data_IF_942853882737
#
_entry.id   IF_942853882737
#
_cell.length_a   1.000
_cell.length_b   1.000
_cell.length_c   1.000
_cell.angle_alpha   90.00
_cell.angle_beta   90.00
_cell.angle_gamma   90.00
#
_symmetry.space_group_name_H-M   'P 1'
#
loop_
_entity.id
_entity.type
_entity.pdbx_description
1 polymer ?
#
# COMPACT_ATOMS: atom_id res chain seq x y z
N UNK A 1 -5.89 0.32 -4.07
CA UNK A 1 -6.39 1.40 -3.41
C UNK A 1 -7.68 0.50 -3.02
N UNK A 2 -7.47 0.66 -1.28
CA UNK A 2 -8.71 0.51 -0.24
C UNK A 2 -9.55 1.46 0.08
N UNK A 3 -10.83 1.67 0.43
CA UNK A 3 -11.65 2.37 0.63
C UNK A 3 -12.46 1.76 1.97
N UNK A 4 -12.46 2.79 3.33
CA UNK A 4 -13.30 2.57 4.23
C UNK A 4 -13.85 3.45 4.83
N UNK A 5 -15.45 3.37 5.04
CA UNK A 5 -15.71 3.86 5.68
C UNK A 5 -16.12 4.38 7.13
N UNK A 6 -15.68 5.80 7.39
CA UNK A 6 -15.89 6.41 8.55
C UNK A 6 -17.03 6.23 9.23
N UNK A 7 -17.06 6.26 10.48
CA UNK A 7 -18.13 5.91 10.94
C UNK A 7 -18.41 6.89 12.20
N UNK A 8 -17.12 7.50 13.24
CA UNK A 8 -16.72 8.58 13.78
C UNK A 8 -15.94 9.25 13.86
N UNK A 9 -15.82 10.42 14.13
CA UNK A 9 -14.20 11.36 14.47
C UNK A 9 -14.15 12.03 15.79
N UNK A 10 -12.96 12.51 15.97
CA UNK A 10 -12.40 12.92 17.21
C UNK A 10 -11.35 13.63 16.85
N UNK A 11 -10.84 14.88 17.86
CA UNK A 11 -9.45 15.51 17.67
C UNK A 11 -9.27 15.79 18.79
N UNK A 12 -8.06 15.55 19.48
CA UNK A 12 -7.54 15.60 21.07
C UNK A 12 -5.83 16.41 20.84
N UNK A 13 -5.99 17.74 21.17
CA UNK A 13 -4.43 18.14 21.02
C UNK A 13 -3.82 17.76 19.55
N UNK A 14 -4.15 18.26 18.50
CA UNK A 14 -4.36 18.13 17.10
C UNK A 14 -3.70 16.80 16.63
N UNK A 15 -4.21 15.48 17.22
CA UNK A 15 -4.77 14.76 16.43
C UNK A 15 -5.59 14.42 16.60
N UNK A 16 -6.20 13.82 15.51
CA UNK A 16 -7.27 13.23 14.50
C UNK A 16 -7.28 11.95 14.71
N UNK A 17 -8.60 11.22 15.09
CA UNK A 17 -8.84 10.07 15.27
C UNK A 17 -10.22 9.54 14.43
N UNK A 18 -9.77 8.31 13.52
CA UNK A 18 -10.98 8.11 12.59
C UNK A 18 -11.19 6.99 13.24
N UNK A 19 -12.69 6.27 13.48
CA UNK A 19 -13.04 4.85 13.09
C UNK A 19 -13.60 4.22 12.10
N UNK A 20 -13.02 3.28 11.72
CA UNK A 20 -13.62 2.70 10.63
C UNK A 20 -14.83 1.70 10.54
N UNK A 21 -15.45 1.35 10.03
CA UNK A 21 -16.63 0.50 10.09
C UNK A 21 -16.41 -0.93 9.90
N UNK A 22 -15.82 -1.23 9.41
CA UNK A 22 -14.60 -2.75 9.19
C UNK A 22 -13.46 -2.38 9.93
N UNK A 23 -12.90 -3.88 9.55
CA UNK A 23 -11.18 -3.86 10.47
C UNK A 23 -11.03 -3.17 8.89
N UNK A 24 -9.76 -2.28 9.38
CA UNK A 24 -8.74 -1.44 8.22
C UNK A 24 -7.43 -2.46 8.24
N UNK A 25 -6.68 -2.56 7.72
CA UNK A 25 -5.46 -3.31 7.25
C UNK A 25 -4.47 -1.86 6.99
N UNK A 26 -4.80 -0.37 7.91
CA UNK A 26 -3.89 0.08 7.88
C UNK A 26 -2.31 -0.12 8.97
N UNK A 27 -1.41 0.57 8.78
CA UNK A 27 0.06 0.06 9.32
C UNK A 27 0.23 1.76 9.84
N UNK A 28 1.08 1.98 10.75
CA UNK A 28 1.82 2.92 11.44
C UNK A 28 3.02 3.20 9.98
N UNK A 29 2.92 4.78 9.66
CA UNK A 29 3.70 4.99 8.29
C UNK A 29 2.69 4.74 7.17
N UNK A 30 1.97 4.57 6.88
CA UNK A 30 0.79 4.50 5.62
C UNK A 30 0.30 5.58 5.78
N UNK A 31 0.14 6.38 4.03
CA UNK A 31 -0.36 7.74 3.74
C UNK A 31 -1.64 7.08 3.23
N UNK A 32 -2.66 7.81 3.98
CA UNK A 32 -3.72 7.82 3.80
C UNK A 32 -4.61 9.30 3.28
N UNK A 33 -5.85 9.26 2.47
CA UNK A 33 -6.48 10.36 2.26
C UNK A 33 -7.95 10.25 2.66
N UNK A 34 -8.13 11.32 3.16
CA UNK A 34 -9.34 11.68 4.04
C UNK A 34 -10.46 12.48 3.11
N UNK A 35 -11.86 11.88 3.27
CA UNK A 35 -12.47 12.94 2.40
C UNK A 35 -14.33 12.78 3.15
N UNK A 36 -14.96 13.67 2.78
CA UNK A 36 -16.19 13.71 3.63
C UNK A 36 -16.66 13.51 4.80
N UNK A 37 -15.65 13.65 5.52
CA UNK A 37 -15.49 13.71 7.24
C UNK A 37 -15.92 14.74 7.80
N UNK A 38 -15.45 15.99 6.81
CA UNK A 38 -15.61 17.13 7.68
C UNK A 38 -14.57 18.25 6.96
N UNK A 39 -14.82 19.33 6.44
CA UNK A 39 -13.82 20.38 6.12
C UNK A 39 -12.85 20.30 6.81
N UNK A 40 -12.74 20.52 7.90
CA UNK A 40 -11.73 20.22 9.08
C UNK A 40 -10.68 19.19 9.03
N UNK A 41 -11.14 18.12 8.68
CA UNK A 41 -10.50 16.69 8.83
C UNK A 41 -10.08 16.18 7.21
N UNK A 42 -10.52 16.42 6.43
CA UNK A 42 -10.58 16.46 5.20
C UNK A 42 -9.32 16.59 4.52
N UNK A 43 -8.49 15.75 4.35
CA UNK A 43 -6.90 15.98 3.83
C UNK A 43 -6.41 14.96 2.85
N UNK A 44 -5.19 14.85 2.29
CA UNK A 44 -4.82 14.27 1.46
C UNK A 44 -3.41 13.52 1.82
N UNK A 45 -2.52 12.51 2.03
CA UNK A 45 -1.68 12.41 2.22
C UNK A 45 -0.78 11.84 3.78
N UNK A 46 -2.10 12.06 4.30
CA UNK A 46 -2.21 12.34 5.88
C UNK A 46 -1.34 10.98 6.47
N UNK A 47 -0.28 10.86 7.37
CA UNK A 47 0.58 9.54 7.27
C UNK A 47 0.03 9.32 9.12
N UNK A 48 -0.30 7.96 8.61
CA UNK A 48 -1.15 7.21 9.86
C UNK A 48 0.28 6.91 11.04
N UNK A 49 -0.40 7.81 12.18
CA UNK A 49 0.75 7.71 13.80
C UNK A 49 0.44 6.36 14.50
N UNK A 50 -0.94 6.00 14.53
CA UNK A 50 -1.11 4.80 15.50
C UNK A 50 -2.60 4.42 15.03
N UNK A 51 -2.69 2.80 15.09
CA UNK A 51 -4.46 2.52 15.39
C UNK A 51 -4.35 1.49 16.17
N UNK A 52 -5.33 2.33 17.08
CA UNK A 52 -5.36 1.73 18.67
C UNK A 52 -6.57 1.16 18.78
N UNK A 53 -6.32 0.03 19.48
CA UNK A 53 -7.72 -0.53 20.23
C UNK A 53 -8.52 -0.06 21.20
N UNK A 54 -8.00 1.53 21.89
CA UNK A 54 -8.27 1.61 23.26
C UNK A 54 -8.75 2.75 22.97
N UNK A 55 -9.67 3.34 23.41
CA UNK A 55 -10.25 4.94 23.63
C UNK A 55 -8.81 6.01 23.42
N UNK A 56 -8.35 6.39 22.57
CA UNK A 56 -7.66 7.90 22.88
C UNK A 56 -8.27 8.97 24.00
N UNK A 57 -7.06 9.39 24.66
CA UNK A 57 -7.95 9.90 25.51
C UNK A 57 -6.66 11.73 25.59
N UNK A 58 -6.02 11.45 24.51
CA UNK A 58 -4.68 12.38 24.32
C UNK A 58 -3.03 12.38 24.34
N UNK A 59 -2.12 13.12 24.34
CA UNK A 59 -0.94 13.06 24.09
C UNK A 59 -0.45 13.78 25.52
N UNK A 60 0.41 12.83 26.37
CA UNK A 60 1.11 13.34 27.51
C UNK A 60 2.30 14.46 27.50
N UNK A 61 3.00 14.72 28.61
CA UNK A 61 4.04 15.80 28.78
C UNK A 61 5.43 15.54 27.90
N UNK A 62 5.56 14.14 27.29
CA UNK A 62 6.60 13.58 27.09
C UNK A 62 6.05 13.52 25.23
N UNK A 63 5.01 13.50 24.76
CA UNK A 63 4.33 13.32 23.21
C UNK A 63 3.95 12.01 23.18
N UNK A 64 3.86 11.28 24.22
CA UNK A 64 3.92 9.54 24.25
C UNK A 64 2.11 9.70 23.62
N UNK A 65 0.91 8.75 22.78
CA UNK A 65 -0.30 8.81 23.08
C UNK A 65 -0.84 7.78 23.93
N UNK A 66 -2.17 8.61 24.80
CA UNK A 66 -2.50 7.68 25.97
C UNK A 66 -3.97 7.74 25.81
N UNK A 67 -4.16 6.58 26.64
CA UNK A 67 -5.58 5.60 25.87
C UNK A 67 -6.19 4.94 27.31
N UNK A 68 -7.57 5.07 27.62
CA UNK A 68 -8.09 4.69 27.88
C UNK A 68 -8.34 2.80 27.98
N UNK A 69 -8.01 1.98 28.55
CA UNK A 69 -7.26 0.93 28.36
C UNK A 69 -9.06 0.15 28.89
N UNK A 70 -9.86 0.67 29.56
CA UNK A 70 -11.54 0.15 29.57
C UNK A 70 -12.29 0.48 28.86
N UNK A 71 -12.18 1.05 28.20
CA UNK A 71 -12.85 1.32 26.53
C UNK A 71 -12.33 0.87 25.44
N UNK A 72 -12.81 -0.32 24.96
CA UNK A 72 -12.33 -0.55 23.89
C UNK A 72 -13.05 -0.33 22.61
N UNK A 73 -12.39 0.33 21.77
CA UNK A 73 -12.74 0.72 20.32
C UNK A 73 -12.35 0.17 19.00
N UNK A 74 -11.97 -0.45 18.41
CA UNK A 74 -11.31 -1.51 17.57
C UNK A 74 -11.47 -0.41 16.43
N UNK A 75 -10.76 -0.45 15.42
CA UNK A 75 -10.44 0.14 13.99
C UNK A 75 -10.21 1.89 13.89
N UNK A 76 -9.48 2.14 15.05
CA UNK A 76 -8.93 3.32 14.92
C UNK A 76 -8.02 3.80 14.15
N UNK A 77 -7.90 4.89 13.46
CA UNK A 77 -6.60 5.49 12.99
C UNK A 77 -6.22 6.81 13.32
N UNK A 78 -5.03 6.88 13.84
CA UNK A 78 -4.92 8.47 14.27
C UNK A 78 -3.78 8.73 13.28
N UNK A 79 -3.90 10.25 13.20
CA UNK A 79 -2.92 10.78 12.35
C UNK A 79 -2.74 12.39 12.72
N UNK A 80 -1.85 13.35 12.82
CA UNK A 80 -1.85 14.67 12.77
C UNK A 80 -2.75 15.11 12.33
N UNK A 81 -3.70 16.16 12.87
CA UNK A 81 -4.48 16.87 12.57
C UNK A 81 -4.87 18.58 13.34
N UNK A 82 -4.37 19.61 12.46
CA UNK A 82 -4.26 20.69 13.57
C UNK A 82 -5.64 21.37 13.68
N UNK A 83 -5.77 21.55 14.64
CA UNK A 83 -7.39 22.65 15.09
C UNK A 83 -7.65 22.33 16.21
N UNK A 84 -9.31 22.65 16.33
CA UNK A 84 -10.11 23.30 17.82
C UNK A 84 -10.35 21.50 18.41
N UNK A 85 -10.09 21.06 19.40
CA UNK A 85 -10.89 19.62 19.64
C UNK A 85 -12.08 19.27 19.68
N UNK A 86 -12.21 18.52 19.51
CA UNK A 86 -13.44 18.07 18.73
C UNK A 86 -13.67 16.14 19.39
N UNK A 87 -14.85 16.62 20.21
CA UNK A 87 -15.37 15.43 21.27
C UNK A 87 -15.70 14.03 20.23
N UNK A 88 -15.29 12.99 20.92
CA UNK A 88 -16.17 11.78 19.79
C UNK A 88 -17.80 12.15 19.36
N UNK A 89 -17.73 12.04 17.75
CA UNK A 89 -18.97 11.98 17.37
C UNK A 89 -19.21 11.22 16.31
N UNK A 90 -20.53 10.81 16.04
CA UNK A 90 -20.50 10.68 14.56
C UNK A 90 -20.62 11.23 13.30
N UNK A 91 -20.41 10.36 12.23
CA UNK A 91 -19.29 11.36 11.00
C UNK A 91 -19.47 9.96 9.77
N UNK A 92 -19.78 10.49 9.14
CA UNK A 92 -19.70 10.22 7.49
C UNK A 92 -18.42 10.41 6.69
N UNK A 93 -17.95 9.35 6.07
CA UNK A 93 -16.51 9.79 5.13
C UNK A 93 -15.90 8.32 4.86
N UNK A 94 -14.99 8.65 4.07
CA UNK A 94 -14.28 7.82 4.04
C UNK A 94 -12.49 8.44 4.06
N UNK A 95 -11.78 6.95 4.48
CA UNK A 95 -10.41 6.74 4.39
C UNK A 95 -9.72 6.15 3.04
N UNK A 96 -9.27 6.86 1.46
CA UNK A 96 -8.71 5.96 1.11
C UNK A 96 -7.17 5.52 0.90
N UNK A 97 -6.48 4.62 0.76
CA UNK A 97 -5.91 3.87 0.91
C UNK A 97 -4.94 3.52 -0.26
N UNK A 98 -4.14 4.13 -0.89
CA UNK A 98 -3.46 3.42 -1.68
C UNK A 98 -1.37 2.92 -1.20
N UNK A 99 -1.15 1.71 -1.29
CA UNK A 99 0.35 1.55 -1.17
C UNK A 99 0.84 1.87 -2.15
N UNK A 100 1.71 2.79 -2.38
CA UNK A 100 3.07 3.57 -2.75
C UNK A 100 4.39 2.20 -2.80
N UNK A 101 4.63 1.48 -3.53
CA UNK A 101 5.86 0.85 -3.16
C UNK A 101 6.83 1.35 -4.22
N UNK A 102 7.92 1.31 -3.78
CA UNK A 102 9.30 2.25 -4.74
C UNK A 102 10.02 0.90 -4.25
N UNK A 103 9.54 -0.48 -4.44
CA UNK A 103 11.41 -1.25 -4.07
C UNK A 103 11.86 -1.08 -5.99
N UNK A 104 11.27 -0.68 -6.89
CA UNK A 104 12.41 -0.03 -8.27
C UNK A 104 11.78 0.80 -9.23
N UNK A 105 12.49 1.64 -9.31
CA UNK A 105 12.36 2.94 -10.10
C UNK A 105 12.54 2.94 -11.48
N UNK A 106 12.29 4.06 -12.26
CA UNK A 106 12.36 3.96 -14.14
C UNK A 106 13.28 3.49 -14.20
N UNK A 107 14.48 3.93 -13.72
CA UNK A 107 16.15 3.59 -13.88
C UNK A 107 16.23 2.45 -14.30
N UNK A 108 15.79 2.12 -13.16
CA UNK A 108 16.08 0.65 -12.58
C UNK A 108 15.85 -0.90 -13.99
N UNK A 109 14.46 -0.53 -14.28
CA UNK A 109 14.12 -1.15 -15.57
C UNK A 109 14.33 -0.53 -17.00
N UNK A 110 14.94 0.65 -17.21
CA UNK A 110 15.71 0.90 -18.13
C UNK A 110 17.16 0.30 -18.64
N UNK A 111 17.79 0.59 -16.98
CA UNK A 111 19.11 -0.12 -17.10
C UNK A 111 19.18 -1.59 -17.48
N UNK A 112 18.04 -2.83 -16.99
CA UNK A 112 17.70 -4.05 -17.40
C UNK A 112 17.47 -4.15 -18.68
N UNK A 113 16.75 -3.17 -19.58
CA UNK A 113 15.86 -3.35 -20.80
C UNK A 113 17.63 -2.83 -21.75
N UNK A 114 18.31 -2.29 -20.98
CA UNK A 114 19.58 -1.74 -21.96
C UNK A 114 19.00 -0.71 -22.95
N UNK A 115 18.10 0.04 -22.78
CA UNK A 115 17.46 1.15 -23.53
C UNK A 115 17.42 2.79 -22.99
N UNK A 116 17.18 3.94 -23.69
CA UNK A 116 17.11 5.01 -23.33
C UNK A 116 15.85 4.89 -24.06
N UNK A 117 14.37 6.05 -23.48
CA UNK A 117 13.51 5.94 -23.86
C UNK A 117 13.51 7.22 -25.16
N UNK A 118 13.00 6.62 -26.31
CA UNK A 118 12.77 7.37 -27.31
C UNK A 118 11.97 8.91 -27.46
N UNK A 119 10.77 8.52 -26.70
CA UNK A 119 9.85 9.87 -26.91
C UNK A 119 8.95 9.71 -24.97
N UNK A 120 8.64 10.65 -24.72
CA UNK A 120 8.14 11.26 -23.23
C UNK A 120 6.55 10.03 -23.65
N UNK A 121 6.30 9.52 -24.27
CA UNK A 121 5.12 8.10 -24.30
C UNK A 121 5.73 7.28 -23.71
N UNK A 122 7.22 6.96 -23.86
CA UNK A 122 7.60 5.73 -23.65
C UNK A 122 8.43 5.95 -21.91
N UNK A 123 8.54 6.98 -21.84
CA UNK A 123 9.13 6.89 -20.39
C UNK A 123 7.70 7.18 -19.40
N UNK A 124 6.28 7.70 -19.95
CA UNK A 124 5.31 7.54 -19.01
C UNK A 124 4.75 5.95 -19.13
N UNK A 125 5.18 5.20 -19.79
CA UNK A 125 4.69 3.87 -19.99
C UNK A 125 5.56 3.03 -19.53
N UNK A 126 7.10 3.58 -19.56
CA UNK A 126 7.74 2.35 -18.20
C UNK A 126 7.83 2.98 -17.04
N UNK A 127 7.05 4.63 -16.32
CA UNK A 127 6.76 4.71 -15.10
C UNK A 127 5.14 3.79 -14.65
N UNK A 128 4.41 3.85 -15.61
CA UNK A 128 3.35 2.78 -15.51
C UNK A 128 3.47 1.24 -15.55
N UNK A 129 4.62 0.70 -15.84
CA UNK A 129 5.16 -0.59 -15.82
C UNK A 129 6.22 -1.23 -14.36
N UNK A 130 6.97 0.20 -13.64
CA UNK A 130 7.22 0.30 -12.71
C UNK A 130 6.29 0.16 -11.73
N UNK A 131 5.62 1.06 -11.27
CA UNK A 131 4.40 1.05 -10.57
C UNK A 131 3.54 0.32 -10.44
N UNK A 132 2.92 -0.72 -11.46
CA UNK A 132 2.31 -2.09 -11.22
C UNK A 132 3.22 -3.13 -11.53
N UNK A 133 4.38 -3.26 -11.78
CA UNK A 133 5.44 -4.08 -10.85
C UNK A 133 5.48 -4.18 -9.51
N UNK A 134 5.79 -2.93 -8.79
CA UNK A 134 6.15 -2.81 -7.69
C UNK A 134 4.61 -3.22 -6.72
N UNK A 135 3.84 -2.53 -7.32
CA UNK A 135 2.27 -2.82 -6.41
C UNK A 135 2.28 -4.66 -6.53
N UNK A 136 2.09 -5.03 -7.60
CA UNK A 136 2.30 -6.85 -8.07
C UNK A 136 2.55 -7.48 -6.95
N UNK A 137 4.49 -6.51 -7.01
CA UNK A 137 4.90 -8.21 -6.21
C UNK A 137 4.86 -7.57 -4.76
N UNK A 138 4.83 -6.32 -4.35
CA UNK A 138 4.13 -6.35 -2.98
C UNK A 138 2.50 -7.26 -2.46
N UNK A 139 1.50 -7.15 -3.36
CA UNK A 139 0.55 -7.76 -3.28
C UNK A 139 0.66 -9.27 -3.14
N UNK A 140 1.76 -9.59 -3.90
CA UNK A 140 1.94 -11.54 -3.72
C UNK A 140 2.73 -11.97 -2.76
N UNK A 141 3.76 -11.16 -2.71
CA UNK A 141 4.60 -11.10 -1.12
C UNK A 141 3.51 -10.92 0.36
N UNK A 142 2.58 -9.83 0.29
CA UNK A 142 1.40 -9.58 1.07
C UNK A 142 0.83 -11.03 1.54
N UNK A 143 -0.03 -11.57 0.42
CA UNK A 143 -0.73 -12.41 0.28
C UNK A 143 0.24 -13.65 0.53
N UNK A 144 1.64 -14.07 0.56
CA UNK A 144 2.13 -15.48 0.89
C UNK A 144 2.62 -15.32 2.28
N UNK A 145 1.80 -14.07 3.10
CA UNK A 145 2.71 -13.80 4.85
C UNK A 145 4.07 -12.97 4.94
N UNK A 146 4.69 -12.55 3.91
CA UNK A 146 5.64 -11.65 4.20
C UNK A 146 5.24 -10.35 4.37
N UNK A 147 5.85 -10.22 5.52
CA UNK A 147 5.93 -8.29 6.12
C UNK A 147 7.36 -7.17 5.28
N UNK A 148 7.04 -6.69 4.14
CA UNK A 148 7.81 -6.17 3.39
C UNK A 148 7.52 -4.77 3.67
N UNK A 149 8.57 -3.77 3.68
CA UNK A 149 8.18 -2.55 3.61
C UNK A 149 7.87 -2.07 2.24
N UNK A 150 7.76 -0.79 2.70
CA UNK A 150 7.23 -0.33 1.39
C UNK A 150 8.20 -0.13 0.49
N UNK A 151 8.92 0.52 1.07
CA UNK A 151 10.28 1.54 0.38
C UNK A 151 11.46 0.67 0.41
N UNK A 152 11.53 -0.57 0.87
CA UNK A 152 12.59 -1.49 0.59
C UNK A 152 12.28 -3.25 1.08
N UNK A 153 13.03 -4.00 0.05
CA UNK A 153 12.61 -5.19 -0.47
C UNK A 153 14.30 -5.98 -0.27
N UNK A 154 14.24 -7.35 0.07
CA UNK A 154 15.93 -8.13 -0.66
C UNK A 154 15.95 -8.08 -1.88
N UNK A 155 17.17 -8.22 -2.28
CA UNK A 155 17.70 -7.94 -3.56
C UNK A 155 17.12 -8.99 -4.43
N UNK A 156 17.12 -10.40 -4.05
CA UNK A 156 16.47 -11.02 -4.70
C UNK A 156 14.98 -10.55 -5.41
N UNK A 157 13.75 -10.01 -4.44
CA UNK A 157 12.44 -9.43 -4.84
C UNK A 157 12.40 -8.19 -5.77
N UNK A 158 13.79 -7.21 -5.29
CA UNK A 158 14.11 -6.42 -6.19
C UNK A 158 14.42 -6.83 -7.89
N UNK A 159 15.23 -7.82 -7.75
CA UNK A 159 15.82 -8.35 -9.19
C UNK A 159 14.29 -8.95 -9.90
N UNK A 160 13.23 -9.57 -8.72
CA UNK A 160 12.25 -10.14 -9.66
C UNK A 160 11.00 -9.29 -10.07
N UNK A 161 10.74 -7.88 -9.51
CA UNK A 161 10.14 -7.09 -9.66
C UNK A 161 10.59 -6.17 -10.99
N UNK A 162 11.96 -5.67 -10.91
CA UNK A 162 12.49 -5.08 -12.08
C UNK A 162 12.63 -6.31 -13.57
N UNK A 163 12.48 -7.48 -12.93
CA UNK A 163 12.49 -8.19 -14.78
C UNK A 163 11.43 -8.36 -15.22
N UNK A 164 9.84 -8.53 -13.69
CA UNK A 164 8.70 -8.42 -14.43
C UNK A 164 8.13 -6.93 -14.58
N UNK A 165 8.84 -5.93 -14.84
CA UNK A 165 8.80 -4.37 -15.22
C UNK A 165 9.19 -4.54 -16.84
N UNK A 166 10.12 -4.89 -16.35
CA UNK A 166 10.54 -4.95 -18.04
C UNK A 166 10.17 -5.90 -18.99
N UNK A 167 9.35 -7.01 -18.47
CA UNK A 167 8.58 -7.80 -19.28
C UNK A 167 7.34 -7.34 -19.64
N UNK A 168 6.37 -6.55 -19.01
CA UNK A 168 5.20 -5.53 -19.15
C UNK A 168 5.83 -4.78 -20.02
N UNK A 169 6.64 -3.93 -20.08
CA UNK A 169 7.41 -3.38 -21.11
C UNK A 169 7.63 -3.81 -22.71
N UNK A 170 8.21 -4.78 -22.95
CA UNK A 170 8.41 -5.72 -23.97
C UNK A 170 6.76 -5.89 -24.60
N UNK A 171 5.32 -6.52 -23.85
CA UNK A 171 4.16 -6.73 -24.27
C UNK A 171 3.39 -5.91 -24.57
N UNK A 172 4.28 -5.11 -24.44
CA UNK A 172 3.11 -3.20 -25.32
C UNK A 172 2.84 -3.53 -26.40
N UNK A 173 1.30 -3.77 -26.84
CA UNK A 173 0.62 -3.96 -27.39
C UNK A 173 0.49 -4.94 -27.88
N UNK A 174 0.91 -5.92 -27.67
CA UNK A 174 0.50 -7.47 -27.53
C UNK A 174 -0.35 -7.81 -26.54
N UNK A 175 -1.83 -8.01 -27.35
CA UNK A 175 -2.70 -8.56 -26.63
C UNK A 175 -2.61 -10.42 -26.23
N UNK A 176 -2.40 -10.59 -27.14
CA UNK A 176 -1.99 -12.29 -27.55
C UNK A 176 -1.28 -12.96 -27.11
N UNK A 177 0.00 -12.28 -26.07
CA UNK A 177 0.81 -12.81 -24.68
C UNK A 177 0.43 -12.90 -23.61
N UNK A 178 -1.16 -12.09 -23.22
CA UNK A 178 -1.54 -12.41 -22.05
C UNK A 178 -2.82 -13.78 -21.86
N UNK A 179 -3.16 -13.62 -23.52
CA UNK A 179 -3.76 -15.23 -23.59
C UNK A 179 -3.08 -16.37 -22.85
N UNK A 180 -1.99 -16.36 -23.68
CA UNK A 180 -0.69 -18.01 -22.61
C UNK A 180 -0.89 -17.41 -21.83
N UNK A 181 -0.75 -16.67 -20.07
CA UNK A 181 -0.74 -17.32 -19.09
C UNK A 181 -2.15 -18.16 -18.34
N UNK A 182 -3.58 -17.65 -19.01
CA UNK A 182 -4.50 -18.49 -18.46
C UNK A 182 -4.93 -19.87 -18.48
N UNK A 183 -4.23 -20.16 -19.63
CA UNK A 183 -4.47 -21.63 -20.49
C UNK A 183 -3.37 -22.77 -20.03
N UNK A 184 -2.63 -22.42 -19.19
CA UNK A 184 -1.72 -23.37 -18.55
C UNK A 184 -1.82 -23.33 -17.00
N UNK A 185 -2.88 -24.49 -17.13
CA UNK A 185 -3.77 -25.42 -16.15
C UNK A 185 -2.26 -26.75 -16.24
N UNK A 186 -1.32 -26.76 -16.06
CA UNK A 186 0.03 -27.43 -15.84
C UNK A 186 1.58 -27.70 -15.94
N UNK A 187 2.40 -28.42 -15.33
CA UNK A 187 2.94 -28.03 -13.82
C UNK A 187 4.09 -26.93 -14.24
N UNK A 188 4.68 -26.64 -12.94
CA UNK A 188 5.75 -25.41 -12.28
C UNK A 188 6.08 -24.80 -13.38
N UNK A 189 5.96 -22.97 -13.32
CA UNK A 189 6.26 -22.57 -14.70
C UNK A 189 7.72 -22.54 -14.87
N UNK A 190 8.38 -22.99 -15.62
CA UNK A 190 9.61 -23.06 -16.37
C UNK A 190 10.31 -21.74 -16.78
N UNK A 191 8.87 -20.75 -17.28
CA UNK A 191 9.34 -19.80 -18.27
C UNK A 191 9.42 -18.80 -17.01
N UNK A 192 10.37 -17.29 -17.65
CA UNK A 192 10.49 -15.91 -17.00
C UNK A 192 9.37 -16.17 -15.65
N UNK A 193 8.06 -16.16 -15.86
CA UNK A 193 7.18 -16.27 -14.40
C UNK A 193 7.62 -16.71 -13.74
N UNK A 194 7.88 -18.05 -13.77
CA UNK A 194 8.40 -19.06 -12.62
C UNK A 194 9.51 -18.60 -12.01
N UNK A 195 10.41 -18.22 -12.35
CA UNK A 195 11.93 -17.33 -11.89
C UNK A 195 11.63 -16.25 -10.98
N UNK A 196 10.61 -15.51 -11.46
CA UNK A 196 9.75 -13.94 -10.89
C UNK A 196 9.66 -14.64 -9.66
N UNK A 197 8.71 -15.65 -9.58
CA UNK A 197 7.78 -16.18 -8.56
C UNK A 197 8.84 -16.54 -7.51
N UNK A 198 9.86 -17.15 -8.14
CA UNK A 198 11.00 -17.80 -7.07
C UNK A 198 11.91 -16.62 -6.19
N UNK A 199 12.06 -15.58 -7.30
CA UNK A 199 12.36 -14.47 -6.36
C UNK A 199 12.16 -13.83 -5.46
N UNK A 200 10.75 -13.64 -5.50
CA UNK A 200 9.43 -13.43 -4.95
C UNK A 200 9.38 -14.25 -3.80
N UNK A 201 9.78 -15.36 -3.68
CA UNK A 201 9.49 -16.40 -2.93
C UNK A 201 8.29 -16.88 -2.64
N UNK A 202 7.04 -16.33 -3.74
CA UNK A 202 6.09 -16.92 -3.82
C UNK A 202 5.68 -18.27 -4.10
N UNK A 203 6.74 -18.80 -4.61
CA UNK A 203 6.51 -20.08 -4.94
C UNK A 203 6.63 -21.30 -4.27
N UNK A 204 6.18 -21.09 -2.81
CA UNK A 204 6.09 -22.39 -1.54
C UNK A 204 4.41 -22.45 -1.80
N UNK A 205 4.10 -23.43 -1.93
CA UNK A 205 3.33 -24.26 -1.39
C UNK A 205 2.72 -24.29 0.18
N UNK A 206 1.73 -23.34 0.37
CA UNK A 206 1.12 -23.08 1.74
C UNK A 206 0.62 -24.15 2.45
N UNK A 207 1.34 -25.23 3.17
CA UNK A 207 1.07 -26.03 3.96
C UNK A 207 0.10 -25.46 4.89
N UNK A 208 -1.00 -25.48 4.76
CA UNK A 208 -2.05 -25.47 6.14
C UNK A 208 -1.84 -26.37 7.04
#
# INVERSE_FOLDING_TARGET
MATYTVTNRMRLENIAVLQTLTPNDLDVGDLIDVAGVGDDFDDTSLLVRATPEYLFTGVDDQGDYTYNTLILIPNQVLFENVGDDVGREAAVGTIDYSVTVTWIVDQDVLDWLGIDPATLNDELFVAVCTDAANEVAYRRRSAAGYTDSVSTCGSDVKLGTTMYAAALYRERGSLDSFQSFDVMQTPAPTGAMGQILRLWGCNRAQVA
#
